data_IF_319647720238
#
_entry.id   IF_319647720238
#
_cell.length_a   1.000
_cell.length_b   1.000
_cell.length_c   1.000
_cell.angle_alpha   90.00
_cell.angle_beta   90.00
_cell.angle_gamma   90.00
#
_symmetry.space_group_name_H-M   'P 1'
#
loop_
_entity.id
_entity.type
_entity.pdbx_description
1 polymer ?
#
# COMPACT_ATOMS: atom_id res chain seq x y z
N UNK A 1 -23.33 9.44 -43.49
CA UNK A 1 -22.93 10.56 -42.58
C UNK A 1 -20.97 10.68 -42.58
N UNK A 2 -20.49 11.67 -42.81
CA UNK A 2 -18.99 12.30 -43.10
C UNK A 2 -18.81 12.64 -42.00
N UNK A 3 -17.94 11.90 -40.94
CA UNK A 3 -17.84 12.19 -39.73
C UNK A 3 -16.00 13.08 -39.66
N UNK A 4 -16.03 14.33 -39.17
CA UNK A 4 -14.85 15.13 -39.38
C UNK A 4 -13.93 14.97 -39.15
N UNK A 5 -12.67 15.38 -40.34
CA UNK A 5 -11.03 14.59 -40.25
C UNK A 5 -10.62 14.98 -38.76
N UNK A 6 -10.42 16.03 -38.30
CA UNK A 6 -9.25 16.18 -37.20
C UNK A 6 -9.95 15.65 -35.59
N UNK A 7 -11.59 15.44 -35.32
CA UNK A 7 -11.83 14.87 -34.19
C UNK A 7 -11.47 13.07 -34.21
N UNK A 8 -11.58 12.25 -35.38
CA UNK A 8 -11.41 11.20 -35.74
C UNK A 8 -10.25 10.96 -35.50
N UNK A 9 -9.14 11.81 -35.55
CA UNK A 9 -7.72 11.40 -35.44
C UNK A 9 -7.15 11.62 -33.92
N UNK A 10 -7.90 12.68 -33.17
CA UNK A 10 -7.97 12.50 -31.90
C UNK A 10 -8.18 11.31 -31.27
N UNK A 11 -9.61 10.80 -31.46
CA UNK A 11 -9.95 9.86 -30.71
C UNK A 11 -9.03 8.13 -31.22
N UNK A 12 -8.46 8.11 -32.62
CA UNK A 12 -7.18 7.22 -33.05
C UNK A 12 -6.21 7.47 -31.95
N UNK A 13 -5.56 8.80 -32.15
CA UNK A 13 -4.47 8.50 -30.89
C UNK A 13 -4.48 8.46 -29.70
N UNK A 14 -5.90 8.77 -29.16
CA UNK A 14 -5.98 8.58 -27.74
C UNK A 14 -6.35 6.75 -27.21
N UNK A 15 -7.38 6.21 -28.16
CA UNK A 15 -6.90 4.94 -28.00
C UNK A 15 -5.82 3.92 -28.54
N UNK A 16 -5.03 4.61 -29.56
CA UNK A 16 -3.50 4.12 -29.56
C UNK A 16 -2.77 4.30 -28.18
N UNK A 17 -3.03 5.52 -27.52
CA UNK A 17 -2.70 6.02 -26.54
C UNK A 17 -2.87 5.39 -25.12
N UNK A 18 -4.07 5.06 -25.41
CA UNK A 18 -5.11 3.39 -23.93
C UNK A 18 -4.21 2.49 -24.42
N UNK A 19 -4.64 1.59 -25.77
CA UNK A 19 -3.37 0.51 -25.83
C UNK A 19 -1.99 0.06 -25.27
N UNK A 20 -1.22 1.42 -25.85
CA UNK A 20 -0.05 1.36 -25.25
C UNK A 20 0.05 1.40 -23.53
N UNK A 21 -0.76 1.94 -23.13
CA UNK A 21 -0.80 2.02 -21.66
C UNK A 21 -1.35 0.43 -20.95
N UNK A 22 -2.10 0.11 -21.58
CA UNK A 22 -2.01 -1.21 -21.36
C UNK A 22 -1.09 -2.48 -21.55
N UNK A 23 -0.34 -2.35 -22.65
CA UNK A 23 0.58 -3.04 -22.93
C UNK A 23 2.26 -2.61 -22.32
N UNK A 24 2.33 -1.16 -21.80
CA UNK A 24 2.86 -0.99 -20.62
C UNK A 24 3.09 -1.30 -19.35
N UNK A 25 1.30 -1.66 -18.53
CA UNK A 25 1.04 -2.39 -17.84
C UNK A 25 1.50 -3.67 -17.33
N UNK A 26 1.01 -4.61 -18.89
CA UNK A 26 1.34 -5.90 -18.55
C UNK A 26 2.57 -6.52 -18.44
N UNK A 27 3.73 -5.28 -19.37
CA UNK A 27 4.83 -5.48 -19.22
C UNK A 27 5.69 -5.04 -17.94
N UNK A 28 5.12 -4.60 -17.23
CA UNK A 28 5.19 -3.50 -15.79
C UNK A 28 5.31 -5.01 -14.69
N UNK A 29 3.76 -6.08 -15.00
CA UNK A 29 3.53 -6.96 -14.07
C UNK A 29 4.51 -8.29 -14.69
N UNK A 30 5.27 -8.53 -16.03
CA UNK A 30 5.86 -9.32 -16.03
C UNK A 30 7.49 -9.01 -15.12
N UNK A 31 7.95 -7.91 -15.26
CA UNK A 31 9.17 -7.40 -14.71
C UNK A 31 8.93 -7.87 -13.38
N UNK A 32 7.72 -7.51 -12.77
CA UNK A 32 7.59 -7.77 -11.46
C UNK A 32 7.68 -9.27 -10.81
N UNK A 33 6.79 -10.09 -11.79
CA UNK A 33 6.32 -11.51 -11.18
C UNK A 33 7.33 -12.49 -11.82
N UNK A 34 7.82 -12.20 -12.90
CA UNK A 34 9.30 -12.80 -13.56
C UNK A 34 10.84 -12.78 -13.45
N UNK A 35 10.93 -11.57 -13.85
CA UNK A 35 12.55 -10.79 -14.00
C UNK A 35 12.56 -10.51 -12.75
N UNK A 36 12.44 -9.85 -11.77
CA UNK A 36 12.35 -9.30 -10.53
C UNK A 36 13.13 -10.38 -9.69
N UNK A 37 12.11 -11.66 -9.64
CA UNK A 37 12.18 -12.84 -8.99
C UNK A 37 13.38 -13.87 -9.68
N UNK A 38 13.74 -14.04 -10.27
CA UNK A 38 14.74 -14.45 -11.04
C UNK A 38 15.87 -13.94 -10.79
N UNK A 39 15.85 -12.23 -10.82
CA UNK A 39 17.22 -10.96 -10.40
C UNK A 39 17.54 -11.65 -9.02
N UNK A 40 16.29 -11.73 -8.08
CA UNK A 40 16.44 -12.13 -6.89
C UNK A 40 17.03 -13.46 -6.19
N UNK A 41 17.26 -14.22 -7.09
CA UNK A 41 18.19 -15.39 -6.80
C UNK A 41 19.80 -15.42 -6.71
N UNK A 42 19.96 -14.03 -7.48
CA UNK A 42 20.84 -13.68 -7.56
C UNK A 42 21.72 -12.85 -6.35
N UNK A 43 20.56 -12.36 -6.24
CA UNK A 43 21.42 -11.72 -4.48
C UNK A 43 22.56 -12.58 -3.62
N UNK A 44 22.06 -13.44 -3.19
CA UNK A 44 23.51 -14.27 -2.59
C UNK A 44 24.77 -14.32 -3.60
N UNK A 45 24.91 -14.30 -4.46
CA UNK A 45 25.73 -14.41 -5.46
C UNK A 45 26.73 -13.08 -6.05
N UNK A 46 26.04 -12.28 -6.31
CA UNK A 46 26.04 -10.93 -6.77
C UNK A 46 25.00 -9.61 -6.18
N UNK A 47 25.08 -9.39 -4.92
CA UNK A 47 24.44 -8.11 -4.23
C UNK A 47 24.39 -7.13 -5.51
N UNK A 48 25.33 -6.53 -5.57
CA UNK A 48 25.80 -5.52 -6.66
C UNK A 48 25.29 -5.11 -7.61
N UNK A 49 24.62 -6.69 -8.37
CA UNK A 49 23.82 -6.56 -9.81
C UNK A 49 22.66 -6.00 -9.11
N UNK A 50 21.99 -7.15 -8.33
CA UNK A 50 20.74 -6.79 -7.96
C UNK A 50 20.33 -5.39 -7.89
N UNK A 51 21.42 -4.56 -7.05
CA UNK A 51 21.10 -3.48 -7.05
C UNK A 51 21.03 -2.22 -8.09
N UNK A 52 21.99 -2.81 -8.80
CA UNK A 52 22.43 -1.80 -10.36
C UNK A 52 21.13 -2.05 -11.23
N UNK A 53 20.48 -3.24 -11.21
CA UNK A 53 19.39 -3.72 -11.99
C UNK A 53 17.95 -3.37 -11.59
N UNK A 54 17.72 -2.60 -10.16
CA UNK A 54 16.68 -2.45 -9.10
C UNK A 54 17.00 -0.62 -9.42
N UNK A 55 17.81 -0.42 -9.25
CA UNK A 55 17.75 1.34 -9.83
C UNK A 55 18.10 1.65 -11.43
N UNK A 56 18.62 0.93 -12.00
CA UNK A 56 18.07 1.13 -13.27
C UNK A 56 16.79 1.20 -13.83
N UNK A 57 15.81 0.37 -13.24
CA UNK A 57 14.10 0.07 -13.37
C UNK A 57 13.24 1.46 -13.58
N UNK A 58 13.37 2.09 -14.48
CA UNK A 58 12.18 3.13 -13.85
C UNK A 58 10.68 2.86 -14.37
N UNK A 59 10.28 2.22 -13.23
CA UNK A 59 8.59 1.92 -13.27
C UNK A 59 8.14 3.24 -13.70
N UNK A 60 7.28 3.46 -14.66
CA UNK A 60 6.64 4.94 -14.87
C UNK A 60 5.28 4.23 -14.14
N UNK A 61 5.02 4.25 -12.74
CA UNK A 61 4.10 4.17 -11.48
C UNK A 61 3.62 5.21 -11.29
N UNK A 62 2.79 5.96 -11.63
CA UNK A 62 2.26 7.50 -11.54
C UNK A 62 2.00 7.36 -10.04
N UNK A 63 2.35 8.29 -9.35
CA UNK A 63 1.97 8.57 -7.89
C UNK A 63 0.77 8.42 -7.81
N UNK A 64 -0.17 7.37 -7.65
CA UNK A 64 -1.32 7.20 -6.72
C UNK A 64 -0.90 7.63 -4.93
N UNK A 65 -1.43 8.06 -4.27
CA UNK A 65 -1.68 8.24 -3.04
C UNK A 65 -1.42 7.17 -1.92
N UNK A 66 -0.55 6.70 -2.17
CA UNK A 66 -1.14 5.33 -1.13
C UNK A 66 -0.79 5.40 0.29
N UNK A 67 -2.51 5.61 0.46
CA UNK A 67 -2.71 5.14 1.54
C UNK A 67 -2.51 4.09 1.78
N UNK A 68 -1.02 3.49 3.04
CA UNK A 68 -0.44 1.90 2.72
C UNK A 68 -1.48 1.59 3.66
N UNK A 69 -1.92 2.11 4.57
CA UNK A 69 -2.80 1.02 5.77
C UNK A 69 -3.79 2.19 6.23
N UNK A 70 -5.19 1.80 6.66
CA UNK A 70 -5.77 2.65 7.36
C UNK A 70 -6.38 1.53 8.39
N UNK A 71 -6.41 1.71 9.70
CA UNK A 71 -6.97 1.37 11.00
C UNK A 71 -7.67 2.29 11.39
N UNK A 72 -9.41 1.67 11.69
CA UNK A 72 -10.42 1.68 12.80
C UNK A 72 -10.38 1.05 13.76
N UNK A 73 -10.28 1.92 15.28
CA UNK A 73 -10.29 1.59 16.35
C UNK A 73 -11.37 1.86 17.13
N UNK A 74 -12.59 0.56 17.78
CA UNK A 74 -13.56 0.28 17.99
C UNK A 74 -14.28 -0.24 19.50
N UNK A 75 -14.55 0.22 20.38
CA UNK A 75 -14.71 -0.40 21.45
C UNK A 75 -16.15 -1.82 21.11
N UNK A 76 -15.50 -2.72 22.10
CA UNK A 76 -16.25 -3.98 21.72
C UNK A 76 -17.92 -3.93 22.22
N UNK A 77 -17.89 -3.26 23.06
CA UNK A 77 -19.11 -3.30 23.80
C UNK A 77 -20.03 -2.11 23.18
N UNK A 78 -19.58 -0.50 23.24
CA UNK A 78 -20.60 0.41 22.49
C UNK A 78 -20.18 0.42 20.70
N UNK A 79 -19.68 -0.23 20.27
CA UNK A 79 -19.16 0.05 19.05
C UNK A 79 -18.84 1.22 18.47
N UNK A 80 -18.20 2.37 19.75
CA UNK A 80 -17.91 3.54 19.14
C UNK A 80 -16.34 3.33 19.03
N UNK A 81 -16.10 5.04 17.86
CA UNK A 81 -14.61 5.10 17.42
C UNK A 81 -13.80 5.28 19.11
N UNK A 82 -12.83 4.69 19.29
CA UNK A 82 -11.76 4.96 20.60
C UNK A 82 -10.93 5.87 20.39
N UNK A 83 -11.26 6.98 21.13
CA UNK A 83 -9.79 8.35 20.48
C UNK A 83 -8.95 7.97 21.57
N UNK A 84 -8.03 8.43 20.83
CA UNK A 84 -6.60 8.32 22.38
C UNK A 84 -5.94 6.92 22.65
N UNK A 85 -6.25 6.09 21.30
CA UNK A 85 -5.19 5.20 21.62
C UNK A 85 -3.98 4.94 20.79
N UNK A 86 -2.77 4.48 21.46
CA UNK A 86 -1.49 4.98 20.35
C UNK A 86 -1.06 3.27 19.92
N UNK A 87 -1.05 3.77 18.52
CA UNK A 87 -0.71 2.23 17.51
C UNK A 87 0.60 2.45 17.48
N UNK A 88 1.51 1.48 17.67
CA UNK A 88 2.74 1.25 17.34
C UNK A 88 3.15 0.27 16.39
N UNK A 89 3.86 0.43 15.31
CA UNK A 89 4.08 -0.48 14.01
C UNK A 89 5.62 -1.22 13.87
N UNK A 90 5.49 -1.99 14.04
CA UNK A 90 6.69 -2.69 13.82
C UNK A 90 7.42 -3.67 12.94
N UNK A 91 8.25 -3.45 11.42
CA UNK A 91 9.69 -2.69 11.84
C UNK A 91 9.40 -1.51 11.66
N UNK A 92 9.67 -0.09 12.17
CA UNK A 92 9.73 0.94 11.87
C UNK A 92 9.31 1.84 12.89
N UNK A 93 9.01 1.31 14.00
CA UNK A 93 8.97 2.50 15.45
C UNK A 93 7.85 3.28 15.40
N UNK A 94 6.51 3.49 14.04
CA UNK A 94 5.80 4.49 14.34
C UNK A 94 5.01 4.61 14.76
N UNK A 95 5.12 5.54 15.69
CA UNK A 95 3.76 5.65 16.38
C UNK A 95 2.68 6.61 15.90
N UNK A 96 2.08 6.36 16.28
CA UNK A 96 0.44 7.15 15.93
C UNK A 96 -0.84 7.14 16.73
N UNK A 97 -1.33 8.17 17.04
CA UNK A 97 -2.39 8.52 18.07
C UNK A 97 -3.87 8.44 17.44
N UNK A 98 -4.51 7.62 17.68
CA UNK A 98 -6.32 7.50 16.81
C UNK A 98 -6.41 9.21 17.38
N UNK A 99 -7.47 9.83 16.92
CA UNK A 99 -8.28 10.90 16.94
C UNK A 99 -10.11 9.98 17.13
N UNK A 100 -10.50 11.00 17.89
CA UNK A 100 -11.94 10.44 18.27
C UNK A 100 -13.01 10.63 16.60
N UNK A 101 -12.43 11.13 16.15
CA UNK A 101 -13.28 11.18 14.34
C UNK A 101 -13.05 10.75 13.42
N UNK A 102 -11.66 10.30 13.40
CA UNK A 102 -10.89 9.76 12.12
C UNK A 102 -10.20 8.62 12.11
N UNK A 103 -10.21 7.48 11.14
CA UNK A 103 -9.42 6.71 10.76
C UNK A 103 -7.82 6.54 10.87
N UNK A 104 -7.00 6.56 11.42
CA UNK A 104 -5.65 6.28 11.12
C UNK A 104 -5.03 6.58 10.24
N UNK A 105 -4.99 6.91 9.51
CA UNK A 105 -4.13 6.58 8.01
C UNK A 105 -2.75 6.86 7.93
N UNK A 106 -1.91 5.89 7.51
CA UNK A 106 -0.61 5.56 7.60
C UNK A 106 -0.87 5.30 5.94
N UNK A 107 0.00 6.52 5.36
CA UNK A 107 0.83 6.90 4.38
C UNK A 107 2.23 6.01 4.24
N UNK A 108 2.87 5.60 2.91
CA UNK A 108 4.04 5.27 2.51
C UNK A 108 4.56 4.28 3.37
N UNK A 109 4.02 3.21 3.60
CA UNK A 109 4.26 2.02 4.18
C UNK A 109 5.27 1.59 3.24
N UNK A 110 6.17 0.73 3.12
CA UNK A 110 6.91 -0.23 2.25
C UNK A 110 6.17 -1.22 2.20
N UNK A 111 6.22 -2.32 1.16
CA UNK A 111 5.52 -3.90 1.14
C UNK A 111 6.73 -4.36 2.01
N UNK A 112 5.42 -5.69 3.00
CA UNK A 112 6.53 -6.17 3.72
C UNK A 112 5.29 -6.40 4.91
N UNK A 113 5.90 -7.61 6.07
CA UNK A 113 5.41 -8.14 7.07
C UNK A 113 5.34 -7.03 8.44
N UNK A 114 4.19 -6.66 8.68
CA UNK A 114 4.34 -5.89 10.14
C UNK A 114 3.72 -5.79 11.16
N UNK A 115 3.91 -5.81 12.43
CA UNK A 115 3.19 -6.05 13.85
C UNK A 115 2.66 -4.56 14.03
N UNK A 116 1.27 -4.46 14.44
CA UNK A 116 0.74 -3.84 15.03
C UNK A 116 0.33 -3.61 16.65
N UNK A 117 1.13 -2.93 17.38
CA UNK A 117 0.40 -2.50 18.89
C UNK A 117 -0.51 -1.87 19.51
N UNK A 118 -1.75 -2.15 19.92
CA UNK A 118 -2.39 -1.78 19.96
C UNK A 118 -2.83 -0.93 21.46
N UNK A 119 -2.35 0.29 22.72
CA UNK A 119 -2.30 0.02 23.36
C UNK A 119 -2.97 1.55 23.89
N UNK A 120 -3.61 1.58 24.76
CA UNK A 120 -4.78 2.14 25.62
C UNK A 120 -4.85 2.15 27.31
N UNK A 121 -4.46 3.11 27.85
CA UNK A 121 -4.82 2.76 29.33
C UNK A 121 -6.16 2.80 29.50
N UNK A 122 -6.78 1.60 30.48
CA UNK A 122 -8.33 0.73 30.68
C UNK A 122 -8.46 0.27 29.78
N UNK A 123 -7.68 -0.34 28.62
CA UNK A 123 -7.91 -1.11 27.68
C UNK A 123 -6.68 -2.48 27.64
N UNK A 124 -7.20 -3.28 27.14
CA UNK A 124 -6.43 -4.67 26.88
C UNK A 124 -6.12 -4.56 25.60
N UNK A 125 -4.45 -4.22 25.95
CA UNK A 125 -3.36 -4.02 25.06
C UNK A 125 -3.69 -5.58 23.74
N UNK A 126 -3.75 -4.84 22.45
CA UNK A 126 -3.50 -6.07 20.92
C UNK A 126 -2.57 -5.88 20.28
N UNK A 127 -2.31 -7.40 19.83
CA UNK A 127 -1.30 -7.10 18.77
C UNK A 127 -1.78 -7.76 17.74
N UNK A 128 -1.45 -7.61 16.53
CA UNK A 128 -2.25 -8.22 15.03
C UNK A 128 -1.21 -7.69 14.08
N UNK A 129 -0.79 -9.07 13.93
CA UNK A 129 -0.13 -9.44 12.33
C UNK A 129 -0.57 -9.04 11.28
N UNK A 130 -0.09 -8.13 10.44
CA UNK A 130 -0.47 -7.81 9.54
C UNK A 130 0.94 -7.64 7.91
N UNK A 131 -0.10 -7.75 6.98
CA UNK A 131 0.96 -7.86 5.60
C UNK A 131 0.24 -6.71 4.57
N UNK A 132 1.68 -5.69 4.38
CA UNK A 132 1.22 -4.28 3.43
C UNK A 132 1.69 -5.23 2.05
N UNK A 133 0.98 -5.00 1.27
CA UNK A 133 0.64 -5.06 -0.35
C UNK A 133 1.28 -4.03 -1.00
N UNK A 134 2.49 -3.76 -1.57
CA UNK A 134 2.51 -2.35 -2.49
C UNK A 134 1.46 -2.25 -3.36
N UNK A 135 1.15 -0.79 -3.62
CA UNK A 135 -0.54 -0.07 -4.26
C UNK A 135 -1.28 -0.61 -3.83
N UNK A 136 -1.41 -1.31 -2.74
CA UNK A 136 -2.75 -1.50 -2.01
C UNK A 136 -3.23 -0.79 -0.44
N UNK A 137 -4.28 -0.61 -0.41
CA UNK A 137 -4.73 -0.03 0.94
C UNK A 137 -4.88 -1.05 2.17
N UNK A 138 -4.20 -1.48 3.14
CA UNK A 138 -4.69 -2.61 3.95
C UNK A 138 -5.63 -1.75 4.84
N UNK A 139 -6.69 -1.99 4.87
CA UNK A 139 -7.59 -1.34 5.85
C UNK A 139 -8.15 -2.51 6.87
N UNK A 140 -8.08 -2.20 8.28
CA UNK A 140 -8.07 -3.25 9.34
C UNK A 140 -9.18 -2.33 10.43
N UNK A 141 -10.23 -3.32 10.87
CA UNK A 141 -11.16 -2.77 12.20
C UNK A 141 -10.65 -3.52 13.15
N UNK A 142 -10.46 -2.70 14.68
CA UNK A 142 -9.98 -3.49 15.56
C UNK A 142 -11.05 -3.11 16.89
N UNK A 143 -11.69 -4.09 17.14
CA UNK A 143 -12.26 -4.30 18.53
C UNK A 143 -11.97 -4.02 19.45
N UNK A 144 -11.23 -2.83 20.51
CA UNK A 144 -10.46 -3.30 22.48
C UNK A 144 -11.91 -3.56 23.30
N UNK A 145 -11.01 -4.64 24.25
CA UNK A 145 -12.01 -5.26 25.03
C UNK A 145 -11.39 -4.27 25.95
N UNK A 146 -12.16 -3.57 27.05
CA UNK A 146 -12.33 -2.65 27.97
C UNK A 146 -11.48 -3.64 29.41
N UNK A 147 -10.08 -2.95 30.20
CA UNK A 147 -9.91 -3.89 30.88
C UNK A 147 -10.59 -4.23 32.70
N UNK A 148 -10.97 -5.30 32.94
CA UNK A 148 -11.27 -5.00 34.03
C UNK A 148 -11.13 -4.33 35.13
#
# INVERSE_FOLDING_TARGET
MLVPGPRTALTETAEVTAAIQLILNDTDKLLLTRVDNLVQTYKSTSAAFVNQYKNARKIVDPPATKRAFSVNVKDNVTAEAIANVTLTIQPGAIIKITSQKENAVLNNLAAGAYTLTIEKPGYITQTINFNIIANETTKLSILLVSAP
#
